data_IF_286168425381
#
_entry.id   IF_286168425381
#
_cell.length_a   1.000
_cell.length_b   1.000
_cell.length_c   1.000
_cell.angle_alpha   90.00
_cell.angle_beta   90.00
_cell.angle_gamma   90.00
#
_symmetry.space_group_name_H-M   'P 1'
#
loop_
_entity.id
_entity.type
_entity.pdbx_description
1 polymer ?
#
# COMPACT_ATOMS: atom_id res chain seq x y z
N UNK A 1 -17.35 5.72 9.85
CA UNK A 1 -16.29 5.52 10.93
C UNK A 1 -14.93 5.72 9.69
N UNK A 2 -14.04 5.01 8.59
CA UNK A 2 -13.08 5.89 7.46
C UNK A 2 -13.90 6.82 7.03
N UNK A 3 -15.44 6.97 6.42
CA UNK A 3 -15.97 8.24 6.06
C UNK A 3 -15.91 9.27 6.73
N UNK A 4 -16.38 9.06 7.83
CA UNK A 4 -16.47 10.28 8.93
C UNK A 4 -14.82 10.99 9.69
N UNK A 5 -14.25 10.56 8.83
CA UNK A 5 -12.78 11.46 8.89
C UNK A 5 -12.73 12.34 7.93
N UNK A 6 -13.04 11.86 6.79
CA UNK A 6 -12.69 12.49 5.15
C UNK A 6 -13.61 14.11 5.69
N UNK A 7 -15.03 13.82 5.91
CA UNK A 7 -16.04 14.62 6.25
C UNK A 7 -16.09 15.92 7.05
N UNK A 8 -14.75 15.82 8.32
CA UNK A 8 -14.09 16.64 9.10
C UNK A 8 -13.15 17.94 8.66
N UNK A 9 -12.55 17.19 7.14
CA UNK A 9 -11.56 18.36 6.63
C UNK A 9 -12.18 19.05 5.29
N UNK A 10 -13.27 19.49 5.40
CA UNK A 10 -14.35 20.08 4.57
C UNK A 10 -14.24 19.40 3.22
N UNK A 11 -13.91 18.22 2.91
CA UNK A 11 -13.83 17.60 1.76
C UNK A 11 -15.41 16.86 1.54
N UNK A 12 -16.21 17.34 0.53
CA UNK A 12 -17.17 16.74 -0.13
C UNK A 12 -16.73 15.30 -0.64
N UNK A 13 -16.49 14.47 -0.04
CA UNK A 13 -16.30 12.70 -0.60
C UNK A 13 -17.14 11.91 -0.53
N UNK A 14 -17.25 11.27 -1.43
CA UNK A 14 -18.31 10.10 -1.30
C UNK A 14 -18.32 9.04 -0.55
N UNK A 15 -19.05 7.87 -0.11
CA UNK A 15 -18.12 6.42 -0.13
C UNK A 15 -18.11 5.60 -1.12
N UNK A 16 -18.70 5.82 -1.89
CA UNK A 16 -18.07 5.35 -3.71
C UNK A 16 -16.70 5.84 -4.22
N UNK A 17 -16.72 7.15 -3.76
CA UNK A 17 -15.39 7.76 -4.14
C UNK A 17 -14.34 6.85 -3.16
N UNK A 18 -14.54 6.50 -2.03
CA UNK A 18 -13.16 6.11 -0.95
C UNK A 18 -13.30 4.86 -1.27
N UNK A 19 -14.70 3.92 -1.81
CA UNK A 19 -14.47 2.66 -2.53
C UNK A 19 -13.53 2.31 -3.89
N UNK A 20 -13.86 3.62 -4.73
CA UNK A 20 -12.71 3.84 -5.99
C UNK A 20 -11.70 3.57 -5.86
N UNK A 21 -10.93 4.62 -4.87
CA UNK A 21 -9.36 4.82 -4.54
C UNK A 21 -9.24 3.25 -3.80
N UNK A 22 -10.08 2.77 -2.54
CA UNK A 22 -9.38 1.14 -2.26
C UNK A 22 -9.27 0.06 -3.59
N UNK A 23 -10.42 0.18 -4.64
CA UNK A 23 -9.87 -1.02 -5.86
C UNK A 23 -8.73 -0.08 -6.65
N UNK A 24 -8.50 1.02 -6.51
CA UNK A 24 -7.42 1.69 -7.05
C UNK A 24 -6.03 1.11 -6.64
N UNK A 25 -5.75 0.21 -5.66
CA UNK A 25 -4.58 0.01 -4.62
C UNK A 25 -4.69 1.06 -3.77
N UNK A 26 -4.96 2.24 -3.36
CA UNK A 26 -4.91 3.12 -2.56
C UNK A 26 -5.50 2.48 -1.11
N UNK A 27 -4.72 2.67 -0.04
CA UNK A 27 -4.59 1.94 1.25
C UNK A 27 -5.19 3.62 2.28
N UNK A 28 -6.20 3.36 3.81
CA UNK A 28 -6.44 4.30 4.01
C UNK A 28 -4.79 5.52 5.04
N UNK A 29 -3.71 4.88 4.86
CA UNK A 29 -2.71 6.09 5.02
C UNK A 29 -2.40 6.99 3.71
N UNK A 30 -2.41 6.37 2.47
CA UNK A 30 -2.17 7.28 1.71
C UNK A 30 -3.50 8.28 1.25
N UNK A 31 -4.40 7.58 1.79
CA UNK A 31 -5.88 8.37 1.57
C UNK A 31 -5.53 10.18 2.47
N UNK A 32 -5.18 9.98 3.59
CA UNK A 32 -4.89 10.67 4.53
C UNK A 32 -4.07 11.97 4.62
N UNK A 33 -3.11 11.12 3.38
CA UNK A 33 -2.17 12.18 3.21
C UNK A 33 -2.28 13.51 2.84
N UNK A 34 -1.68 14.65 3.22
CA UNK A 34 -1.78 16.07 2.88
C UNK A 34 -1.92 16.03 1.42
N UNK A 35 -3.32 16.80 1.08
CA UNK A 35 -3.14 17.34 -0.63
C UNK A 35 -3.46 15.75 -1.38
N UNK A 36 -3.96 14.57 -0.78
CA UNK A 36 -4.13 13.70 -1.57
C UNK A 36 -5.77 13.40 -1.78
N UNK A 37 -6.69 13.74 -1.48
CA UNK A 37 -7.74 13.76 -1.33
C UNK A 37 -8.63 14.97 -2.31
N UNK A 38 -7.57 16.17 -2.39
CA UNK A 38 -7.98 17.33 -3.49
C UNK A 38 -7.46 17.05 -4.50
N UNK A 39 -6.64 16.27 -4.88
CA UNK A 39 -5.75 15.64 -6.01
C UNK A 39 -7.03 14.67 -6.35
N UNK A 40 -7.36 13.75 -5.85
CA UNK A 40 -8.47 12.99 -6.60
C UNK A 40 -9.51 13.73 -6.72
N UNK A 41 -10.20 14.27 -5.96
CA UNK A 41 -11.47 15.40 -6.31
C UNK A 41 -10.90 16.21 -7.42
N UNK A 42 -9.95 16.69 -7.95
CA UNK A 42 -9.66 17.28 -8.96
C UNK A 42 -9.50 16.64 -9.95
N UNK A 43 -8.99 15.14 -10.24
CA UNK A 43 -9.36 14.10 -11.32
C UNK A 43 -10.34 13.04 -11.46
N UNK A 44 -11.06 13.85 -10.96
CA UNK A 44 -12.24 12.80 -10.23
C UNK A 44 -13.26 12.42 -11.45
N UNK A 45 -13.24 12.96 -12.55
CA UNK A 45 -13.96 12.96 -14.01
C UNK A 45 -13.03 11.79 -14.78
N UNK A 46 -11.70 11.71 -14.53
CA UNK A 46 -10.85 10.80 -15.18
C UNK A 46 -11.10 9.63 -14.97
N UNK A 47 -10.49 8.78 -16.01
CA UNK A 47 -10.96 7.13 -15.84
C UNK A 47 -9.44 6.67 -14.89
N UNK A 48 -10.08 5.37 -14.67
CA UNK A 48 -9.12 5.15 -13.42
C UNK A 48 -7.66 4.48 -13.46
N UNK A 49 -7.15 4.51 -14.77
CA UNK A 49 -5.83 4.45 -14.87
C UNK A 49 -5.51 6.01 -15.00
N UNK A 50 -5.68 7.15 -14.83
CA UNK A 50 -5.41 8.42 -15.03
C UNK A 50 -4.71 8.82 -13.44
N UNK A 51 -6.30 8.50 -12.90
CA UNK A 51 -6.55 9.20 -11.48
C UNK A 51 -5.64 8.29 -10.74
N UNK A 52 -5.23 7.11 -11.24
CA UNK A 52 -3.85 6.49 -10.55
C UNK A 52 -2.55 6.46 -10.22
N UNK A 53 -2.56 6.69 -11.56
CA UNK A 53 -1.37 7.14 -12.39
C UNK A 53 -1.00 8.94 -11.51
N UNK A 54 -1.71 9.94 -11.59
CA UNK A 54 -1.62 11.16 -11.10
C UNK A 54 -1.64 10.74 -9.68
N UNK A 55 -2.37 10.01 -8.87
CA UNK A 55 -2.44 9.97 -7.62
C UNK A 55 -0.88 9.57 -6.96
N UNK A 56 -0.62 8.51 -7.71
CA UNK A 56 1.01 8.05 -7.46
C UNK A 56 2.04 9.16 -7.45
N UNK A 57 2.22 9.92 -8.90
CA UNK A 57 2.81 11.10 -8.89
C UNK A 57 3.06 12.03 -8.13
N UNK A 58 2.12 12.24 -6.98
CA UNK A 58 1.46 13.30 -6.33
C UNK A 58 2.21 12.63 -4.80
N UNK A 59 2.37 11.34 -4.52
CA UNK A 59 3.16 10.66 -3.45
C UNK A 59 4.29 10.79 -3.75
N UNK A 60 4.95 10.31 -4.74
CA UNK A 60 6.32 10.74 -5.52
C UNK A 60 6.70 12.43 -5.08
N UNK A 61 5.98 12.94 -5.24
CA UNK A 61 6.50 14.92 -5.34
C UNK A 61 6.42 15.01 -4.17
N UNK A 62 5.84 14.67 -3.21
CA UNK A 62 5.53 15.04 -1.82
C UNK A 62 7.04 14.15 -0.83
N UNK A 63 7.37 13.14 -0.84
CA UNK A 63 8.53 12.58 -0.50
C UNK A 63 9.82 13.08 -0.78
N UNK A 64 10.00 13.36 -2.34
CA UNK A 64 11.56 14.59 -2.53
C UNK A 64 11.53 16.01 -2.28
N UNK A 65 10.49 16.73 -1.74
CA UNK A 65 10.57 18.18 -1.34
C UNK A 65 11.66 18.21 -0.13
N UNK A 66 12.73 17.70 -0.21
CA UNK A 66 13.32 18.53 1.16
C UNK A 66 14.92 18.56 0.25
N UNK A 67 14.71 19.29 -0.43
CA UNK A 67 15.87 19.75 -1.78
C UNK A 67 16.03 20.47 -2.90
N UNK A 68 15.80 22.05 -2.59
CA UNK A 68 16.00 22.73 -3.51
C UNK A 68 15.88 24.42 -2.94
N UNK A 69 16.62 25.23 -2.10
CA UNK A 69 16.89 26.47 -1.96
C UNK A 69 16.34 27.06 -3.66
N UNK A 70 15.33 28.24 -3.74
CA UNK A 70 15.89 29.29 -4.48
C UNK A 70 14.25 30.00 -4.26
N UNK A 71 14.85 31.26 -3.92
CA UNK A 71 13.67 32.52 -3.05
C UNK A 71 12.56 32.64 -4.43
N UNK A 72 11.00 32.76 -4.04
CA UNK A 72 10.24 33.16 -4.40
C UNK A 72 9.09 33.31 -2.78
N UNK A 73 9.71 35.10 -2.63
CA UNK A 73 8.74 35.53 -1.92
C UNK A 73 7.64 36.11 -2.04
N UNK A 74 6.50 35.85 -2.03
CA UNK A 74 5.35 37.16 -1.22
C UNK A 74 4.40 35.72 -0.85
N UNK A 75 4.48 36.42 0.34
CA UNK A 75 3.28 36.78 1.69
C UNK A 75 1.84 35.50 1.19
N UNK A 76 1.57 34.85 2.13
CA UNK A 76 0.35 34.93 3.19
C UNK A 76 0.78 33.80 3.78
N UNK A 77 0.68 34.04 4.98
CA UNK A 77 0.72 33.34 6.91
C UNK A 77 -0.93 33.04 6.61
N UNK A 78 -1.37 31.70 6.70
CA UNK A 78 -2.23 31.30 7.02
C UNK A 78 -2.49 29.90 7.43
N UNK A 79 -2.24 29.91 8.67
CA UNK A 79 -2.34 28.39 9.59
C UNK A 79 -1.39 27.29 9.38
N UNK A 80 -0.58 27.57 10.74
CA UNK A 80 0.28 26.49 11.28
C UNK A 80 -0.59 25.87 12.19
N UNK A 81 -1.70 25.45 12.04
CA UNK A 81 -2.76 24.72 12.93
C UNK A 81 -3.35 23.08 12.29
N UNK A 82 -3.05 23.02 11.31
CA UNK A 82 -3.47 22.14 10.45
C UNK A 82 -2.36 20.34 10.31
N UNK A 83 -1.24 20.74 11.26
CA UNK A 83 -0.06 19.36 11.50
C UNK A 83 -0.58 18.55 12.52
N UNK A 84 -1.15 18.93 13.31
CA UNK A 84 -1.38 18.15 14.28
C UNK A 84 -2.39 17.16 14.79
N UNK A 85 -4.11 17.89 13.58
CA UNK A 85 -5.44 16.69 13.57
C UNK A 85 -4.99 16.06 12.93
N UNK A 86 -4.12 16.31 11.37
CA UNK A 86 -4.15 15.00 10.17
C UNK A 86 -3.10 13.90 11.13
N UNK A 87 -2.24 14.31 12.26
CA UNK A 87 -1.83 13.04 12.61
C UNK A 87 -2.17 12.51 13.22
N UNK A 88 -2.67 12.87 14.36
CA UNK A 88 -4.30 12.33 15.63
C UNK A 88 -4.76 11.15 14.61
N UNK A 89 -5.71 11.75 13.68
CA UNK A 89 -6.21 10.49 12.77
C UNK A 89 -5.24 9.52 12.04
N UNK A 90 -4.37 9.67 11.42
CA UNK A 90 -3.21 8.91 11.01
C UNK A 90 -3.07 7.67 12.19
N UNK A 91 -2.52 8.21 13.46
CA UNK A 91 -1.84 7.19 14.50
C UNK A 91 -3.79 6.51 15.12
N UNK A 92 -4.26 7.43 14.91
CA UNK A 92 -6.29 6.28 15.60
C UNK A 92 -6.54 5.21 13.98
N UNK A 93 -5.90 5.37 13.10
CA UNK A 93 -6.26 4.27 11.91
C UNK A 93 -5.46 3.57 12.32
N UNK A 94 -4.08 3.37 12.53
CA UNK A 94 -3.13 2.29 12.73
C UNK A 94 -3.82 1.37 14.23
N UNK A 95 -4.58 2.10 15.19
CA UNK A 95 -4.48 1.77 16.10
C UNK A 95 -6.24 0.68 16.08
N UNK A 96 -6.38 1.32 15.49
CA UNK A 96 -8.15 0.52 14.84
C UNK A 96 -7.55 -0.45 13.93
N UNK A 97 -6.23 -0.52 13.39
CA UNK A 97 -5.99 -2.21 12.41
C UNK A 97 -4.89 -3.31 13.66
N UNK A 98 -4.62 -1.98 14.73
CA UNK A 98 -4.03 -3.34 15.68
C UNK A 98 -4.87 -3.84 16.34
N UNK A 99 -5.87 -2.97 16.67
CA UNK A 99 -7.18 -3.37 17.38
C UNK A 99 -7.89 -4.78 16.90
N UNK A 100 -8.03 -4.73 16.04
CA UNK A 100 -8.84 -5.78 14.79
C UNK A 100 -7.84 -6.59 15.08
N UNK A 101 -6.61 -6.84 15.20
CA UNK A 101 -5.59 -7.81 14.64
C UNK A 101 -5.44 -8.65 16.56
N UNK A 102 -6.17 -7.66 17.43
CA UNK A 102 -5.52 -8.64 18.56
C UNK A 102 -4.61 -7.60 19.42
N UNK A 103 -4.77 -6.15 19.12
CA UNK A 103 -3.19 -5.59 20.17
C UNK A 103 -3.82 -4.04 20.91
N UNK A 104 -3.98 -4.15 21.74
CA UNK A 104 -4.59 -2.74 21.81
C UNK A 104 -3.53 -1.92 22.54
N UNK A 105 -3.03 -0.74 21.90
CA UNK A 105 -1.36 -0.36 21.56
C UNK A 105 -2.24 1.17 21.76
N UNK A 106 -1.27 2.24 22.55
CA UNK A 106 -1.24 3.36 23.06
C UNK A 106 -1.45 4.14 21.57
N UNK A 107 -1.75 5.71 21.63
CA UNK A 107 -1.53 6.43 20.41
C UNK A 107 0.03 6.76 20.64
N UNK A 108 0.32 7.34 21.97
CA UNK A 108 1.83 7.69 21.89
C UNK A 108 2.57 6.37 21.88
N UNK A 109 2.31 5.27 21.70
CA UNK A 109 3.44 3.77 21.47
C UNK A 109 3.63 4.33 20.08
N UNK A 110 2.56 4.52 19.20
CA UNK A 110 2.47 4.66 17.68
C UNK A 110 3.01 5.69 17.16
N UNK A 111 2.77 6.95 17.90
CA UNK A 111 3.46 8.15 17.69
C UNK A 111 5.04 7.78 17.35
N UNK A 112 5.69 7.28 18.49
CA UNK A 112 6.98 6.88 19.01
C UNK A 112 7.60 5.91 18.37
N UNK A 113 7.06 4.68 17.76
CA UNK A 113 7.38 4.06 16.40
C UNK A 113 7.35 4.91 15.41
N UNK A 114 6.91 5.72 14.90
CA UNK A 114 6.47 6.51 13.98
C UNK A 114 8.37 7.60 13.81
N UNK A 115 8.30 7.78 15.02
CA UNK A 115 9.49 8.64 14.95
C UNK A 115 10.85 7.77 14.91
N UNK A 116 11.07 6.68 15.30
CA UNK A 116 11.55 5.52 14.17
C UNK A 116 11.93 5.34 12.79
N UNK A 117 11.06 6.07 12.31
CA UNK A 117 10.52 6.00 10.25
C UNK A 117 9.74 4.57 10.28
N UNK A 118 9.85 3.68 10.98
CA UNK A 118 8.84 2.76 10.73
C UNK A 118 7.56 2.91 10.24
N UNK A 119 6.74 2.58 8.61
CA UNK A 119 5.71 2.69 8.05
C UNK A 119 4.68 2.10 8.60
N UNK A 120 3.54 3.25 8.59
CA UNK A 120 2.08 2.21 8.79
C UNK A 120 1.83 0.74 8.66
N UNK A 121 2.39 0.06 7.22
CA UNK A 121 2.65 -0.98 7.07
C UNK A 121 3.18 -1.83 7.08
N UNK A 122 4.04 -1.66 8.21
CA UNK A 122 4.92 -2.65 8.82
C UNK A 122 4.65 -2.47 10.19
N UNK A 123 4.12 -1.10 10.96
CA UNK A 123 3.91 -1.34 12.49
C UNK A 123 2.27 -2.11 12.08
N UNK A 124 1.60 -2.22 11.29
CA UNK A 124 0.24 -2.88 11.51
C UNK A 124 0.24 -4.46 11.34
N UNK A 125 1.87 -4.91 11.24
CA UNK A 125 2.30 -6.54 10.81
C UNK A 125 1.88 -7.59 12.44
N UNK A 126 1.84 -8.55 12.72
CA UNK A 126 1.53 -8.79 13.45
C UNK A 126 3.28 -9.50 14.18
N UNK A 127 4.03 -9.28 13.26
CA UNK A 127 5.31 -9.72 13.17
C UNK A 127 5.98 -8.51 13.90
N UNK A 128 6.07 -7.42 13.47
CA UNK A 128 6.34 -6.41 14.20
C UNK A 128 6.07 -6.19 15.27
N UNK A 129 4.66 -5.87 15.59
CA UNK A 129 4.28 -5.26 17.15
C UNK A 129 4.51 -6.42 17.80
N UNK A 130 4.29 -7.67 17.64
CA UNK A 130 4.95 -8.76 18.66
C UNK A 130 6.13 -8.28 18.98
N UNK A 131 7.25 -8.28 17.96
CA UNK A 131 8.32 -7.34 18.44
C UNK A 131 8.36 -6.61 19.41
N UNK A 132 8.10 -5.67 18.63
CA UNK A 132 7.90 -4.29 19.62
C UNK A 132 7.38 -4.42 20.96
N UNK A 133 6.62 -4.86 20.99
CA UNK A 133 5.86 -4.85 22.23
C UNK A 133 6.72 -5.88 23.30
N UNK A 134 7.65 -6.34 23.04
CA UNK A 134 8.94 -7.70 23.58
C UNK A 134 10.10 -6.56 24.23
N UNK A 135 10.57 -5.41 23.20
CA UNK A 135 11.33 -4.45 23.68
C UNK A 135 10.83 -2.94 24.22
N UNK A 136 9.15 -2.50 24.13
CA UNK A 136 8.88 -1.07 24.13
C UNK A 136 9.69 -0.44 25.68
N UNK A 137 9.91 -1.33 26.71
CA UNK A 137 10.27 -0.64 27.51
C UNK A 137 11.54 0.08 27.70
N UNK A 138 12.56 -0.17 26.27
CA UNK A 138 13.69 0.17 25.95
C UNK A 138 13.35 2.07 26.22
N UNK A 139 15.01 2.22 26.50
CA UNK A 139 14.93 3.74 26.13
C UNK A 139 15.20 3.68 24.69
N UNK A 140 14.30 5.43 23.78
CA UNK A 140 14.77 5.49 22.25
C UNK A 140 15.90 5.28 21.58
N UNK A 141 17.05 5.64 22.13
CA UNK A 141 18.15 5.48 21.41
C UNK A 141 18.61 3.77 21.55
N UNK A 142 17.84 3.17 22.62
CA UNK A 142 18.56 1.54 21.99
C UNK A 142 17.20 0.89 21.45
N UNK A 143 15.60 1.57 21.93
CA UNK A 143 14.86 0.65 20.91
C UNK A 143 14.98 1.11 20.01
N UNK A 144 15.43 1.92 19.30
CA UNK A 144 15.65 2.99 17.84
C UNK A 144 16.71 1.36 17.37
N UNK A 145 17.67 1.56 17.63
CA UNK A 145 18.86 0.33 17.01
C UNK A 145 18.59 -0.93 17.04
N UNK A 146 17.15 -1.52 17.89
CA UNK A 146 16.63 -2.47 17.86
C UNK A 146 15.39 -2.78 16.63
N UNK A 147 14.94 -1.71 16.67
CA UNK A 147 13.67 -1.23 15.48
C UNK A 147 14.43 -1.81 13.89
N UNK A 148 15.71 -0.67 13.75
CA UNK A 148 16.41 -0.80 12.80
C UNK A 148 17.53 -1.95 12.36
N UNK A 149 17.89 -2.61 13.58
CA UNK A 149 18.48 -3.89 12.81
C UNK A 149 17.17 -5.10 12.70
N UNK A 150 15.79 -5.47 13.27
CA UNK A 150 14.80 -5.73 12.58
C UNK A 150 14.58 -5.80 11.73
N UNK A 151 14.25 -4.35 11.19
CA UNK A 151 14.07 -3.77 9.75
C UNK A 151 14.51 -4.39 8.94
N UNK A 152 16.07 -4.61 8.79
CA UNK A 152 16.96 -4.49 7.99
C UNK A 152 17.65 -6.57 7.73
N UNK A 153 16.95 -7.01 8.69
CA UNK A 153 16.91 -8.64 8.75
C UNK A 153 15.33 -9.24 8.27
N UNK A 154 14.09 -8.08 8.65
CA UNK A 154 12.92 -9.07 8.42
C UNK A 154 12.58 -8.13 7.21
N UNK A 155 12.98 -7.02 6.48
CA UNK A 155 11.72 -6.51 5.54
C UNK A 155 12.76 -5.95 4.60
N UNK A 156 11.86 -5.82 3.08
CA UNK A 156 12.54 -5.49 1.86
C UNK A 156 11.95 -4.21 1.52
N UNK A 157 12.09 -3.53 0.73
CA UNK A 157 11.79 -2.72 -0.44
C UNK A 157 10.96 -3.17 -1.83
N UNK A 158 9.60 -3.35 -2.34
CA UNK A 158 9.44 -3.93 -3.76
C UNK A 158 9.66 -3.25 -4.83
N UNK A 159 10.60 -3.61 -5.42
CA UNK A 159 11.24 -3.17 -6.99
C UNK A 159 10.06 -2.47 -7.85
N UNK A 160 8.59 -2.52 -7.60
CA UNK A 160 7.47 -2.15 -7.99
C UNK A 160 7.11 -1.09 -7.51
N UNK A 161 6.42 -0.99 -6.71
CA UNK A 161 5.50 0.11 -5.93
C UNK A 161 6.48 0.56 -4.70
N UNK A 162 7.64 0.67 -4.84
CA UNK A 162 8.84 1.18 -3.73
C UNK A 162 8.45 1.44 -2.37
N UNK A 163 7.32 0.15 -1.68
CA UNK A 163 7.15 0.39 -0.49
C UNK A 163 7.75 -0.95 0.35
N UNK A 164 7.97 -0.51 1.75
CA UNK A 164 8.41 -1.46 2.24
C UNK A 164 7.71 -2.55 2.80
N UNK A 165 7.98 -4.02 2.26
CA UNK A 165 7.55 -4.64 3.33
C UNK A 165 7.92 -6.28 3.36
N UNK A 166 7.10 -6.87 4.24
CA UNK A 166 8.04 -8.29 4.81
C UNK A 166 8.19 -8.66 3.81
N UNK A 167 9.67 -9.67 4.25
CA UNK A 167 10.44 -10.20 3.39
C UNK A 167 9.53 -11.40 2.60
N UNK A 168 8.48 -12.38 3.95
CA UNK A 168 7.32 -13.41 4.05
C UNK A 168 6.29 -12.87 2.46
N UNK A 169 6.61 -11.25 2.42
CA UNK A 169 5.51 -10.68 1.17
C UNK A 169 6.21 -11.00 -0.13
N UNK A 170 7.37 -11.62 -0.08
CA UNK A 170 8.23 -11.69 -1.81
C UNK A 170 7.98 -13.41 -1.65
N UNK A 171 8.10 -14.08 -3.32
CA UNK A 171 8.14 -15.41 -3.50
C UNK A 171 9.71 -15.52 -3.24
N UNK A 172 9.87 -16.60 -3.28
CA UNK A 172 11.63 -16.81 -3.10
C UNK A 172 12.64 -16.23 -4.45
N UNK A 173 13.59 -15.44 -3.98
CA UNK A 173 14.00 -14.45 -5.12
C UNK A 173 13.68 -13.73 -6.09
N UNK A 174 12.27 -13.56 -5.64
CA UNK A 174 11.69 -12.31 -6.11
C UNK A 174 12.30 -11.08 -5.84
N UNK A 175 12.16 -9.67 -6.32
CA UNK A 175 12.40 -8.26 -6.20
C UNK A 175 10.91 -7.85 -6.11
N UNK A 176 9.67 -8.23 -5.99
CA UNK A 176 8.27 -7.14 -6.27
C UNK A 176 7.62 -8.60 -5.66
N UNK A 177 7.16 -7.48 -4.47
CA UNK A 177 5.83 -8.15 -3.19
C UNK A 177 4.67 -9.31 -4.58
N UNK A 178 4.17 -10.05 -3.68
CA UNK A 178 3.41 -10.90 -4.07
C UNK A 178 1.88 -10.27 -4.43
N UNK A 179 1.48 -9.13 -3.84
CA UNK A 179 0.44 -7.90 -4.27
C UNK A 179 0.57 -7.35 -5.67
N UNK A 180 1.94 -7.09 -6.01
CA UNK A 180 2.42 -6.58 -7.24
C UNK A 180 2.34 -7.23 -8.35
N UNK A 181 2.74 -8.90 -8.03
CA UNK A 181 2.88 -10.00 -8.78
C UNK A 181 1.31 -10.59 -9.36
N UNK A 182 0.38 -9.89 -8.85
CA UNK A 182 -0.90 -10.16 -8.97
C UNK A 182 -1.54 -9.58 -9.57
N UNK A 183 -1.47 -8.31 -9.65
CA UNK A 183 -1.47 -7.11 -10.46
C UNK A 183 -1.23 -7.42 -11.82
N UNK A 184 0.63 -7.53 -12.31
CA UNK A 184 0.67 -8.10 -13.28
C UNK A 184 0.29 -9.26 -14.04
N UNK A 185 -0.57 -10.33 -13.22
CA UNK A 185 -0.68 -11.41 -14.06
C UNK A 185 -2.14 -11.03 -14.60
N UNK A 186 -2.90 -10.31 -13.83
CA UNK A 186 -4.11 -9.79 -14.42
C UNK A 186 -4.59 -8.78 -15.51
N UNK A 187 -2.93 -7.93 -15.89
CA UNK A 187 -2.72 -7.02 -16.86
C UNK A 187 -2.38 -8.40 -18.24
N UNK A 188 -1.82 -9.15 -17.75
CA UNK A 188 -1.41 -10.17 -19.12
C UNK A 188 -2.16 -10.94 -18.91
N UNK A 189 -3.44 -11.46 -18.92
CA UNK A 189 -3.53 -13.30 -18.70
C UNK A 189 -3.02 -13.71 -20.04
N UNK A 190 -2.85 -14.98 -19.61
CA UNK A 190 -2.31 -16.03 -20.76
C UNK A 190 -3.16 -16.16 -21.74
N UNK A 191 -2.66 -16.05 -22.70
CA UNK A 191 -3.52 -15.98 -24.24
C UNK A 191 -3.51 -17.70 -24.50
N UNK A 192 -5.31 -18.40 -23.81
CA UNK A 192 -4.84 -19.63 -23.82
C UNK A 192 -5.27 -19.89 -25.61
N UNK A 193 -3.98 -20.28 -26.23
CA UNK A 193 -4.12 -20.63 -27.36
C UNK A 193 -2.87 -21.45 -27.58
N UNK A 194 -3.73 -22.81 -27.53
CA UNK A 194 -2.51 -24.23 -28.05
C UNK A 194 -3.77 -25.17 -28.12
N UNK A 195 -5.14 -25.11 -28.59
CA UNK A 195 -5.62 -26.17 -28.90
C UNK A 195 -4.75 -26.98 -30.14
N UNK A 196 -4.12 -27.54 -30.23
CA UNK A 196 -3.35 -28.17 -31.37
C UNK A 196 -3.64 -30.16 -31.09
N UNK A 197 -5.09 -29.96 -32.15
CA UNK A 197 -5.53 -31.05 -32.29
C UNK A 197 -4.76 -31.66 -33.22
N UNK A 198 -3.83 -32.52 -32.70
CA UNK A 198 -2.78 -33.32 -33.84
C UNK A 198 -4.01 -34.71 -33.95
N UNK A 199 -4.25 -34.72 -35.32
CA UNK A 199 -5.01 -35.64 -36.34
C UNK A 199 -4.08 -36.43 -36.55
N UNK A 200 -3.77 -37.42 -35.73
CA UNK A 200 -2.83 -38.64 -35.82
C UNK A 200 -3.91 -39.68 -36.72
N UNK A 201 -3.69 -39.47 -38.21
CA UNK A 201 -4.37 -40.69 -39.30
C UNK A 201 -3.86 -41.60 -38.74
N UNK A 202 -4.74 -42.44 -38.25
CA UNK A 202 -4.52 -44.11 -38.21
C UNK A 202 -4.72 -44.85 -39.68
N UNK A 203 -3.63 -45.87 -39.58
CA UNK A 203 -4.26 -46.74 -40.90
C UNK A 203 -4.61 -47.81 -41.22
N UNK A 204 -5.64 -47.66 -42.17
CA UNK A 204 -6.68 -48.48 -42.44
C UNK A 204 -5.63 -49.89 -42.81
N UNK A 205 -6.45 -50.70 -42.21
CA UNK A 205 -6.18 -52.21 -42.42
C UNK A 205 -7.59 -52.99 -42.39
N UNK A 206 -8.01 -53.18 -43.83
CA UNK A 206 -9.48 -54.14 -44.21
C UNK A 206 -8.99 -55.43 -43.61
N UNK A 207 -9.53 -56.41 -42.92
CA UNK A 207 -10.07 -57.26 -43.39
C UNK A 207 -11.51 -58.16 -42.77
N UNK A 208 -12.52 -58.64 -43.69
CA UNK A 208 -12.83 -60.10 -43.52
C UNK A 208 -13.59 -60.08 -42.47
N UNK A 209 -15.38 -60.83 -42.61
CA UNK A 209 -16.03 -61.48 -43.35
C UNK A 209 -17.56 -61.50 -42.42
N UNK A 210 -18.59 -62.09 -43.59
CA UNK A 210 -19.65 -62.73 -42.86
C UNK A 210 -19.89 -63.17 -42.28
N UNK A 211 -21.11 -63.77 -41.48
CA UNK A 211 -22.12 -64.55 -41.80
C UNK A 211 -23.31 -63.64 -41.95
N UNK A 212 -24.46 -63.94 -42.34
CA UNK A 212 -25.05 -65.26 -42.74
C UNK A 212 -25.65 -65.01 -44.84
#
# INVERSE_FOLDING_TARGET
MFYEMFTHKSYEIEKSDIKRLFRLGFNCYELIADGFIRKYLEDREEDDKEIQRNLLQHLETKEHGKMSDEESDESNESDNVKGTETTKIFEEIIRMDLKRTGYDVEISEIERIRKFGVTAKIITTYEFIKKYLTIWNLKDEELDKQILQWRAENTKECKRCEVERLEKEFKIRKEICIECEKDIEKENPPDDKDEVEEDIKGPEIGSSKKPK
#
